data_IF_699926178170
#
_entry.id   IF_699926178170
#
_cell.length_a   1.000
_cell.length_b   1.000
_cell.length_c   1.000
_cell.angle_alpha   90.00
_cell.angle_beta   90.00
_cell.angle_gamma   90.00
#
_symmetry.space_group_name_H-M   'P 1'
#
loop_
_entity.id
_entity.type
_entity.pdbx_description
1 polymer ?
#
# COMPACT_ATOMS: atom_id res chain seq x y z
N UNK A 1 -5.01 12.05 37.10
CA UNK A 1 -5.34 12.97 35.68
C UNK A 1 -5.32 12.32 34.51
N UNK A 2 -6.10 13.00 34.18
CA UNK A 2 -6.51 11.97 32.66
C UNK A 2 -6.59 12.93 31.46
N UNK A 3 -6.32 12.97 30.56
CA UNK A 3 -6.02 14.06 29.45
C UNK A 3 -6.22 13.18 28.35
N UNK A 4 -7.59 13.36 28.33
CA UNK A 4 -8.36 12.67 27.15
C UNK A 4 -8.06 13.99 26.08
N UNK A 5 -7.37 13.53 25.39
CA UNK A 5 -6.24 13.92 23.73
C UNK A 5 -7.45 14.11 23.09
N UNK A 6 -8.65 15.00 22.44
CA UNK A 6 -9.13 14.75 21.61
C UNK A 6 -8.37 13.88 20.18
N UNK A 7 -8.71 13.36 19.97
CA UNK A 7 -8.59 12.58 18.62
C UNK A 7 -8.28 13.79 17.34
N UNK A 8 -9.37 14.43 17.51
CA UNK A 8 -9.62 15.51 16.23
C UNK A 8 -8.77 16.59 16.31
N UNK A 9 -7.95 16.67 17.38
CA UNK A 9 -6.40 17.88 17.65
C UNK A 9 -5.57 17.38 16.92
N UNK A 10 -5.19 16.43 17.12
CA UNK A 10 -3.97 15.59 16.88
C UNK A 10 -3.85 15.15 15.32
N UNK A 11 -4.82 14.88 14.48
CA UNK A 11 -4.85 14.89 13.55
C UNK A 11 -4.30 16.32 12.44
N UNK A 12 -4.46 17.92 12.84
CA UNK A 12 -4.02 18.54 12.01
C UNK A 12 -2.72 18.65 11.69
N UNK A 13 -1.72 17.94 12.33
CA UNK A 13 -0.20 18.51 13.05
C UNK A 13 0.25 17.22 12.29
N UNK A 14 -0.36 15.96 12.26
CA UNK A 14 -0.05 14.81 11.30
C UNK A 14 -0.28 14.83 10.16
N UNK A 15 -0.51 15.49 9.09
CA UNK A 15 -1.00 15.54 8.23
C UNK A 15 -0.85 17.06 7.03
N UNK A 16 -0.49 16.61 5.76
CA UNK A 16 -0.22 18.02 5.11
C UNK A 16 -1.12 17.64 3.84
N UNK A 17 -2.19 18.86 3.36
CA UNK A 17 -2.95 18.93 2.57
C UNK A 17 -2.02 18.85 1.20
N UNK A 18 -2.68 17.90 0.20
CA UNK A 18 -2.20 17.88 -1.17
C UNK A 18 -2.89 18.03 -2.39
N UNK A 19 -4.19 17.81 -2.70
CA UNK A 19 -4.80 18.48 -3.79
C UNK A 19 -6.48 18.20 -3.13
N UNK A 20 -7.61 18.79 -3.43
CA UNK A 20 -9.23 18.13 -3.58
C UNK A 20 -9.21 17.87 -4.71
N UNK A 21 -9.93 16.60 -5.08
CA UNK A 21 -10.90 15.79 -5.92
C UNK A 21 -11.47 16.80 -6.84
N UNK A 22 -11.49 16.99 -7.78
CA UNK A 22 -12.18 17.58 -8.86
C UNK A 22 -13.86 16.99 -8.57
N UNK A 23 -14.80 18.07 -8.38
CA UNK A 23 -16.26 17.98 -8.17
C UNK A 23 -17.27 17.59 -9.54
N UNK A 24 -16.79 17.53 -10.68
CA UNK A 24 -16.97 17.09 -11.51
C UNK A 24 -17.03 15.48 -11.21
N UNK A 25 -16.13 14.93 -10.72
CA UNK A 25 -16.36 13.68 -10.54
C UNK A 25 -17.66 12.91 -9.94
N UNK A 26 -17.64 13.41 -8.85
CA UNK A 26 -18.77 13.57 -8.02
C UNK A 26 -20.32 13.26 -8.28
N UNK A 27 -20.40 14.21 -9.29
CA UNK A 27 -21.90 14.34 -10.17
C UNK A 27 -22.08 13.72 -11.28
N UNK A 28 -20.85 12.92 -11.69
CA UNK A 28 -20.61 11.88 -12.59
C UNK A 28 -21.12 10.03 -12.20
N UNK A 29 -20.29 10.29 -10.32
CA UNK A 29 -21.04 9.34 -9.65
C UNK A 29 -22.75 8.53 -9.34
N UNK A 30 -23.39 9.88 -9.87
CA UNK A 30 -24.15 9.50 -9.16
C UNK A 30 -25.47 9.25 -10.51
N UNK A 31 -25.53 9.07 -11.63
CA UNK A 31 -25.64 8.61 -12.44
C UNK A 31 -25.75 7.36 -12.97
N UNK A 32 -26.71 6.43 -12.51
CA UNK A 32 -26.46 5.02 -13.01
C UNK A 32 -27.36 4.64 -13.97
N UNK A 33 -27.00 4.21 -15.39
CA UNK A 33 -27.53 2.97 -16.30
C UNK A 33 -26.85 1.72 -16.01
N UNK A 34 -27.82 0.48 -16.65
CA UNK A 34 -27.38 -0.63 -16.57
C UNK A 34 -26.43 -1.16 -17.19
N UNK A 35 -24.94 -2.03 -16.78
CA UNK A 35 -24.92 -3.07 -17.11
C UNK A 35 -24.06 -2.83 -18.80
N UNK A 36 -22.77 -2.69 -18.89
CA UNK A 36 -22.26 -3.44 -19.95
C UNK A 36 -20.45 -3.56 -19.25
N UNK A 37 -19.82 -4.21 -19.03
CA UNK A 37 -18.43 -4.01 -18.48
C UNK A 37 -17.30 -3.22 -19.33
N UNK A 38 -17.54 -2.24 -19.54
CA UNK A 38 -16.31 -1.24 -20.75
C UNK A 38 -15.02 -0.83 -20.08
N UNK A 39 -14.56 -0.16 -20.71
CA UNK A 39 -13.28 0.35 -19.97
C UNK A 39 -13.54 1.99 -19.15
N UNK A 40 -14.78 2.45 -19.47
CA UNK A 40 -15.58 3.17 -18.71
C UNK A 40 -16.09 2.99 -16.85
N UNK A 41 -16.38 1.23 -17.31
CA UNK A 41 -16.77 1.04 -15.90
C UNK A 41 -15.43 0.72 -14.70
N UNK A 42 -14.67 0.16 -15.29
CA UNK A 42 -12.65 0.34 -14.17
C UNK A 42 -12.68 1.86 -13.69
N UNK A 43 -12.93 2.99 -14.81
CA UNK A 43 -12.62 4.07 -14.54
C UNK A 43 -13.81 4.81 -13.22
N UNK A 44 -15.16 4.08 -13.63
CA UNK A 44 -15.89 4.76 -12.77
C UNK A 44 -16.01 4.17 -11.29
N UNK A 45 -15.81 2.68 -11.24
CA UNK A 45 -15.69 2.48 -10.04
C UNK A 45 -13.86 2.63 -8.91
N UNK A 46 -13.30 3.35 -9.82
CA UNK A 46 -12.03 3.95 -9.72
C UNK A 46 -12.44 5.30 -9.04
N UNK A 47 -12.94 6.26 -9.68
CA UNK A 47 -13.86 7.41 -9.24
C UNK A 47 -14.62 7.49 -7.74
N UNK A 48 -15.62 6.36 -7.96
CA UNK A 48 -16.20 5.62 -7.05
C UNK A 48 -15.52 5.46 -5.32
N UNK A 49 -14.49 4.59 -5.93
CA UNK A 49 -13.85 4.30 -4.39
C UNK A 49 -13.26 5.52 -3.89
N UNK A 50 -12.51 6.08 -4.63
CA UNK A 50 -11.65 7.14 -4.40
C UNK A 50 -12.54 8.69 -3.32
N UNK A 51 -13.64 8.65 -4.06
CA UNK A 51 -14.62 9.16 -3.18
C UNK A 51 -15.14 8.64 -1.62
N UNK A 52 -15.30 7.52 -1.75
CA UNK A 52 -15.98 7.01 -1.05
C UNK A 52 -14.94 6.29 0.44
N UNK A 53 -13.60 6.15 0.00
CA UNK A 53 -12.60 5.69 0.87
C UNK A 53 -11.39 6.69 1.21
N UNK A 54 -11.40 7.98 0.07
CA UNK A 54 -10.46 9.14 0.66
C UNK A 54 -10.93 10.46 0.94
N UNK A 55 -12.10 11.04 -0.33
CA UNK A 55 -13.45 11.95 0.19
C UNK A 55 -13.19 12.84 -0.46
N UNK A 56 -13.29 14.13 -0.50
CA UNK A 56 -13.03 15.16 -1.18
C UNK A 56 -11.51 15.86 -1.04
N UNK A 57 -10.49 15.93 0.33
CA UNK A 57 -9.75 16.32 0.69
C UNK A 57 -8.62 14.98 0.45
N UNK A 58 -7.02 15.02 -0.17
CA UNK A 58 -6.42 14.04 -0.09
C UNK A 58 -5.07 14.73 0.66
N UNK A 59 -4.70 14.14 1.59
CA UNK A 59 -3.80 14.10 2.55
C UNK A 59 -2.33 13.19 3.11
N UNK A 60 -0.92 13.81 2.92
CA UNK A 60 -0.04 13.16 3.00
C UNK A 60 0.51 12.84 4.60
N UNK A 61 0.73 11.53 5.39
CA UNK A 61 1.48 11.87 6.53
C UNK A 61 2.48 12.73 6.24
N UNK A 62 3.02 13.35 7.62
CA UNK A 62 4.33 13.69 7.61
C UNK A 62 5.12 12.56 8.03
N UNK A 63 6.64 12.33 7.48
CA UNK A 63 7.51 11.39 7.75
C UNK A 63 7.61 11.81 9.38
N UNK A 64 7.96 12.68 9.82
CA UNK A 64 7.85 12.80 11.38
C UNK A 64 7.25 12.31 12.61
N UNK A 65 5.59 11.90 11.85
CA UNK A 65 4.55 11.10 12.36
C UNK A 65 5.17 10.09 12.04
N UNK A 66 4.83 9.30 10.77
CA UNK A 66 4.89 8.00 10.75
C UNK A 66 6.41 7.59 11.67
N UNK A 67 8.07 8.13 11.49
CA UNK A 67 8.60 7.79 12.63
C UNK A 67 8.64 7.69 14.10
N UNK A 68 7.82 9.02 14.39
CA UNK A 68 7.20 8.63 15.83
C UNK A 68 5.89 7.52 16.27
N UNK A 69 5.28 7.23 15.09
CA UNK A 69 3.64 6.28 15.44
C UNK A 69 4.98 4.51 15.54
N UNK A 70 6.29 4.39 14.53
CA UNK A 70 7.03 3.05 14.71
C UNK A 70 8.36 2.82 15.38
N UNK A 71 8.08 4.34 16.12
CA UNK A 71 10.06 4.08 16.67
C UNK A 71 10.26 2.61 17.56
N UNK A 72 8.24 2.42 18.22
CA UNK A 72 9.18 0.96 18.85
C UNK A 72 9.26 -0.26 18.28
N UNK A 73 9.03 0.18 17.17
CA UNK A 73 9.31 -1.06 15.92
C UNK A 73 10.74 -0.70 15.43
N UNK A 74 11.52 0.00 15.23
CA UNK A 74 12.95 0.46 14.64
C UNK A 74 13.25 1.88 15.30
N UNK A 75 14.37 1.99 15.50
CA UNK A 75 14.65 3.29 16.13
C UNK A 75 15.73 3.62 14.49
N UNK A 76 15.76 5.28 14.71
CA UNK A 76 16.64 5.78 13.18
C UNK A 76 18.25 4.71 13.63
N UNK A 77 18.62 4.35 14.82
CA UNK A 77 20.10 3.65 15.09
C UNK A 77 20.07 2.48 14.24
N UNK A 78 19.20 1.59 14.46
CA UNK A 78 19.06 0.47 13.59
C UNK A 78 18.71 0.51 12.72
N UNK A 79 17.85 1.29 12.15
CA UNK A 79 17.73 1.31 10.37
C UNK A 79 18.86 1.87 9.44
N UNK A 80 19.50 2.49 10.62
CA UNK A 80 21.04 3.32 10.17
C UNK A 80 22.05 2.12 10.03
N UNK A 81 21.85 1.35 11.49
CA UNK A 81 23.23 0.28 11.07
C UNK A 81 22.64 -0.84 10.11
N UNK A 82 21.57 -1.20 9.57
CA UNK A 82 20.87 -1.81 8.62
C UNK A 82 21.38 -1.53 7.40
N UNK A 83 20.84 -0.01 6.76
CA UNK A 83 21.54 0.36 5.71
C UNK A 83 23.23 0.51 5.70
N UNK A 84 24.33 -0.10 6.43
CA UNK A 84 25.36 0.02 6.12
C UNK A 84 25.87 -1.53 6.01
N UNK A 85 24.69 -2.54 6.87
CA UNK A 85 24.57 -4.38 6.13
C UNK A 85 24.56 -4.43 4.56
N UNK A 86 25.36 -5.20 4.25
CA UNK A 86 25.40 -5.75 2.78
C UNK A 86 24.38 -6.75 2.63
N UNK A 87 24.04 -6.74 3.21
CA UNK A 87 22.43 -7.40 3.36
C UNK A 87 21.89 -6.66 3.03
N UNK A 88 21.19 -5.12 3.36
CA UNK A 88 20.52 -4.38 3.00
C UNK A 88 20.02 -4.26 1.36
N UNK A 89 21.56 -4.46 0.78
CA UNK A 89 21.58 -3.88 -0.48
C UNK A 89 21.03 -2.22 -0.91
N UNK A 90 21.46 -1.52 0.01
CA UNK A 90 21.80 -0.24 -0.09
C UNK A 90 23.35 0.02 -0.15
N UNK A 91 23.36 0.81 -1.05
CA UNK A 91 24.40 1.36 -1.20
C UNK A 91 24.93 2.77 -0.44
N UNK A 92 25.86 3.21 0.74
CA UNK A 92 25.54 4.75 1.24
C UNK A 92 26.76 5.28 0.20
N UNK A 93 27.64 5.24 -0.31
CA UNK A 93 28.62 5.59 -1.26
C UNK A 93 27.61 6.91 -2.32
N UNK A 94 27.33 5.96 -2.96
CA UNK A 94 25.97 6.47 -4.13
C UNK A 94 24.69 7.17 -3.77
N UNK A 95 24.07 6.35 -2.75
CA UNK A 95 22.97 6.73 -2.08
C UNK A 95 21.95 5.89 -2.61
N UNK A 96 21.83 4.52 -3.13
CA UNK A 96 21.09 4.29 -3.96
C UNK A 96 20.90 2.39 -3.61
N UNK A 97 19.56 1.92 -3.87
CA UNK A 97 19.62 0.67 -3.67
C UNK A 97 20.03 -0.04 -4.50
N UNK A 98 20.91 -0.77 -4.86
CA UNK A 98 21.63 -1.60 -5.79
C UNK A 98 21.32 -2.33 -6.77
N UNK A 99 20.30 -3.30 -6.48
CA UNK A 99 19.03 -4.08 -6.61
C UNK A 99 17.84 -3.40 -7.94
N UNK A 100 17.96 -2.01 -7.82
CA UNK A 100 17.29 -1.62 -8.74
C UNK A 100 17.66 -0.70 -9.51
N UNK A 101 16.93 -0.56 -11.09
CA UNK A 101 17.52 -0.64 -12.15
C UNK A 101 17.63 0.86 -12.48
N UNK A 102 18.03 1.58 -12.95
CA UNK A 102 18.37 3.16 -12.88
C UNK A 102 17.68 3.72 -14.18
N UNK A 103 17.17 2.43 -15.41
CA UNK A 103 16.24 2.62 -16.44
C UNK A 103 15.37 1.33 -16.79
N UNK A 104 13.97 1.47 -15.53
CA UNK A 104 13.50 0.21 -15.77
C UNK A 104 12.77 0.40 -17.51
N UNK A 105 12.89 -0.46 -18.03
CA UNK A 105 12.02 -0.29 -19.03
C UNK A 105 10.76 -0.65 -19.29
N UNK A 106 10.09 -1.42 -18.02
CA UNK A 106 8.65 -1.27 -17.73
C UNK A 106 8.73 -1.71 -16.13
N UNK A 107 7.49 -1.43 -15.69
CA UNK A 107 6.94 -1.87 -14.36
C UNK A 107 7.88 -3.52 -14.02
N UNK A 108 7.44 -4.41 -14.99
CA UNK A 108 7.95 -5.69 -14.52
C UNK A 108 9.50 -5.93 -14.07
N UNK A 109 10.13 -4.83 -14.52
CA UNK A 109 11.72 -4.54 -14.29
C UNK A 109 11.65 -4.43 -12.62
N UNK A 110 10.79 -3.75 -12.09
CA UNK A 110 10.85 -3.03 -10.82
C UNK A 110 10.29 -4.02 -10.00
N UNK A 111 8.96 -4.83 -9.81
CA UNK A 111 8.75 -5.89 -9.10
C UNK A 111 9.82 -7.20 -8.35
N UNK A 112 10.85 -7.58 -9.38
CA UNK A 112 11.66 -8.47 -8.71
C UNK A 112 12.61 -7.99 -7.70
N UNK A 113 13.29 -6.93 -7.78
CA UNK A 113 14.17 -6.29 -6.39
C UNK A 113 13.30 -5.51 -5.79
N UNK A 114 12.00 -4.89 -5.91
CA UNK A 114 11.44 -4.36 -4.57
C UNK A 114 10.83 -5.30 -4.00
N UNK A 115 10.34 -6.65 -4.13
CA UNK A 115 10.05 -7.91 -3.59
C UNK A 115 11.13 -8.37 -2.92
N UNK A 116 12.29 -8.05 -3.60
CA UNK A 116 13.55 -8.87 -2.89
C UNK A 116 14.08 -7.74 -1.81
N UNK A 117 13.82 -6.60 -2.25
CA UNK A 117 14.35 -5.51 -0.90
C UNK A 117 13.34 -5.64 0.28
N UNK A 118 12.03 -6.00 0.26
CA UNK A 118 10.71 -5.88 0.90
C UNK A 118 10.98 -6.84 2.04
N UNK A 119 11.45 -8.12 1.08
CA UNK A 119 11.34 -9.40 2.02
C UNK A 119 12.85 -9.75 3.11
N UNK A 120 13.86 -8.92 2.62
CA UNK A 120 15.49 -8.52 2.91
C UNK A 120 15.15 -7.88 4.47
N UNK A 121 14.21 -6.74 4.23
CA UNK A 121 13.76 -5.74 5.63
C UNK A 121 12.84 -6.63 6.24
N UNK A 122 11.76 -7.52 6.07
CA UNK A 122 11.27 -8.30 6.81
C UNK A 122 12.01 -9.30 7.58
N UNK A 123 13.07 -9.69 7.22
CA UNK A 123 14.12 -10.88 7.48
C UNK A 123 14.64 -10.27 8.51
N UNK A 124 15.27 -9.03 8.58
CA UNK A 124 16.20 -8.34 9.28
C UNK A 124 15.67 -7.75 10.51
N UNK A 125 14.28 -7.22 11.07
CA UNK A 125 13.87 -6.39 11.69
C UNK A 125 13.19 -7.53 12.50
N UNK A 126 12.61 -8.52 11.37
CA UNK A 126 11.73 -10.31 12.27
C UNK A 126 12.53 -11.35 11.47
N UNK A 127 13.69 -11.86 12.41
CA UNK A 127 14.36 -13.15 12.11
C UNK A 127 13.94 -13.98 12.61
N UNK A 128 12.97 -13.91 13.61
CA UNK A 128 11.78 -15.44 14.02
C UNK A 128 10.77 -14.62 14.31
N UNK A 129 9.37 -15.34 14.24
CA UNK A 129 7.78 -15.13 14.39
C UNK A 129 8.11 -16.13 15.36
N UNK A 130 7.03 -15.48 16.11
CA UNK A 130 6.13 -16.59 16.86
C UNK A 130 5.01 -17.77 16.56
N UNK A 131 5.09 -18.68 17.43
CA UNK A 131 4.31 -19.86 16.47
C UNK A 131 2.83 -19.03 15.73
N UNK A 132 2.78 -19.30 14.65
CA UNK A 132 0.97 -19.07 13.75
C UNK A 132 1.35 -17.60 13.54
N UNK A 133 2.50 -17.03 13.45
CA UNK A 133 2.78 -15.12 12.80
C UNK A 133 4.15 -15.70 11.87
N UNK A 134 3.12 -14.89 10.34
CA UNK A 134 4.26 -15.21 9.46
C UNK A 134 4.21 -13.75 8.44
N UNK A 135 5.43 -13.10 7.81
CA UNK A 135 4.89 -12.01 7.02
C UNK A 135 5.84 -12.77 5.77
N UNK A 136 5.38 -12.03 4.76
CA UNK A 136 6.13 -12.48 3.05
C UNK A 136 5.48 -11.88 2.60
N UNK A 137 6.55 -10.76 1.42
CA UNK A 137 6.41 -9.86 0.50
C UNK A 137 6.36 -11.04 -0.74
N UNK A 138 5.35 -11.17 -1.39
CA UNK A 138 4.38 -11.76 -2.34
C UNK A 138 4.55 -10.53 -3.62
N UNK A 139 4.52 -11.28 -4.70
CA UNK A 139 4.54 -10.73 -5.76
C UNK A 139 2.99 -10.65 -6.57
N UNK A 140 1.66 -9.86 -6.50
CA UNK A 140 0.73 -10.43 -6.99
C UNK A 140 0.58 -10.69 -8.78
N UNK A 141 1.45 -10.61 -9.31
CA UNK A 141 1.24 -11.18 -11.02
C UNK A 141 0.57 -12.34 -11.33
N UNK A 142 -0.81 -12.35 -11.53
CA UNK A 142 -1.92 -12.91 -12.02
C UNK A 142 -2.73 -13.37 -10.64
N UNK A 143 -2.50 -12.89 -9.04
CA UNK A 143 -3.33 -13.12 -7.93
C UNK A 143 -4.28 -11.99 -7.42
N UNK A 144 -5.73 -12.40 -8.27
CA UNK A 144 -6.44 -11.13 -7.59
C UNK A 144 -7.18 -11.65 -5.94
N UNK A 145 -6.52 -10.20 -5.08
CA UNK A 145 -6.63 -10.53 -4.02
C UNK A 145 -8.25 -9.66 -3.46
N UNK A 146 -8.75 -10.77 -2.88
CA UNK A 146 -10.37 -10.11 -2.66
C UNK A 146 -10.61 -9.48 -1.35
N UNK A 147 -11.32 -7.95 -1.43
CA UNK A 147 -11.87 -6.99 -0.54
C UNK A 147 -12.50 -7.62 0.29
N UNK A 148 -12.42 -7.60 1.61
CA UNK A 148 -13.62 -7.58 2.85
C UNK A 148 -14.90 -7.45 2.55
N UNK A 149 -15.19 -6.36 1.49
CA UNK A 149 -16.74 -7.23 1.01
C UNK A 149 -17.09 -8.02 0.24
N UNK A 150 -15.82 -8.95 -0.12
CA UNK A 150 -16.21 -10.11 -0.66
C UNK A 150 -16.46 -10.06 -2.01
N UNK A 151 -17.01 -8.88 -2.80
CA UNK A 151 -17.37 -8.25 -4.09
C UNK A 151 -16.46 -7.49 -5.10
N UNK A 152 -15.47 -7.12 -4.55
CA UNK A 152 -14.23 -6.47 -5.33
C UNK A 152 -13.26 -7.57 -5.40
N UNK A 153 -12.84 -7.70 -6.25
CA UNK A 153 -11.16 -8.14 -5.95
C UNK A 153 -10.08 -7.05 -7.05
N UNK A 154 -8.80 -6.57 -6.57
CA UNK A 154 -7.77 -6.01 -6.97
C UNK A 154 -6.34 -6.77 -6.90
N UNK A 155 -5.43 -6.13 -7.41
CA UNK A 155 -4.32 -6.57 -7.58
C UNK A 155 -3.62 -5.78 -7.97
N UNK A 156 -2.84 -5.21 -6.41
CA UNK A 156 -1.48 -4.46 -5.87
C UNK A 156 0.13 -5.09 -6.73
N UNK A 157 0.85 -4.60 -7.15
CA UNK A 157 1.86 -4.86 -7.99
C UNK A 157 3.09 -5.85 -6.83
N UNK A 158 2.89 -5.47 -5.16
CA UNK A 158 3.15 -6.05 -4.76
C UNK A 158 2.46 -6.18 -2.97
N UNK A 159 2.19 -7.48 -1.99
CA UNK A 159 1.53 -7.05 -1.07
C UNK A 159 2.41 -7.72 -0.05
N UNK A 160 1.88 -7.68 1.26
CA UNK A 160 2.57 -8.26 2.42
C UNK A 160 1.44 -8.87 3.04
N UNK A 161 1.95 -10.71 2.81
CA UNK A 161 0.80 -11.58 3.18
C UNK A 161 1.72 -11.73 4.83
N UNK A 162 0.44 -11.83 5.86
CA UNK A 162 0.43 -12.01 7.01
C UNK A 162 -0.88 -12.89 7.33
N UNK A 163 -0.04 -13.59 8.35
CA UNK A 163 -0.73 -14.18 9.41
C UNK A 163 -0.32 -14.12 11.14
N UNK A 164 -1.44 -14.27 11.82
CA UNK A 164 -1.14 -13.68 13.36
C UNK A 164 -2.68 -13.30 13.73
N UNK A 165 -2.63 -13.29 14.77
CA UNK A 165 -3.95 -12.72 15.44
C UNK A 165 -4.67 -11.31 15.23
N UNK A 166 -4.31 -10.96 14.63
CA UNK A 166 -4.74 -9.93 13.79
C UNK A 166 -5.06 -10.34 12.35
N UNK A 167 -4.74 -10.97 12.14
CA UNK A 167 -5.38 -11.75 10.60
C UNK A 167 -6.02 -12.71 10.06
N UNK A 168 -7.19 -12.53 8.90
CA UNK A 168 -8.16 -13.71 9.37
C UNK A 168 -7.77 -14.48 7.53
N UNK A 169 -8.08 -15.62 7.26
CA UNK A 169 -8.06 -16.40 6.04
C UNK A 169 -9.38 -16.00 5.11
N UNK A 170 -9.73 -15.57 4.19
CA UNK A 170 -10.82 -14.91 3.31
C UNK A 170 -11.53 -16.11 3.28
N UNK A 171 -12.92 -15.94 3.93
CA UNK A 171 -14.31 -16.89 3.81
C UNK A 171 -14.40 -17.27 2.29
N UNK A 172 -14.03 -16.56 1.20
CA UNK A 172 -14.11 -17.28 0.03
C UNK A 172 -13.06 -17.61 -0.95
N UNK A 173 -11.89 -17.68 0.04
CA UNK A 173 -10.68 -18.09 -0.56
C UNK A 173 -10.56 -19.17 -1.71
N UNK A 174 -11.83 -20.00 -1.74
CA UNK A 174 -11.61 -21.11 -2.83
C UNK A 174 -10.94 -21.01 -4.58
N UNK A 175 -11.56 -19.18 -4.70
CA UNK A 175 -10.92 -18.46 -6.18
C UNK A 175 -9.56 -17.15 -6.10
N UNK A 176 -9.08 -17.49 -4.61
CA UNK A 176 -8.02 -16.91 -4.55
C UNK A 176 -6.74 -16.93 -3.81
N UNK A 177 -6.50 -18.93 -3.89
CA UNK A 177 -5.65 -19.69 -2.77
C UNK A 177 -5.00 -18.99 -1.49
N UNK A 178 -6.30 -18.63 -0.54
CA UNK A 178 -6.18 -18.10 0.84
C UNK A 178 -5.74 -16.75 0.98
N UNK A 179 -6.06 -16.61 -0.30
CA UNK A 179 -5.32 -14.45 -0.13
C UNK A 179 -6.67 -13.50 -0.31
N UNK A 180 -6.28 -12.57 0.33
CA UNK A 180 -6.97 -11.23 0.47
C UNK A 180 -6.70 -9.87 1.33
N UNK A 181 -7.74 -8.91 1.31
CA UNK A 181 -6.62 -7.92 1.89
C UNK A 181 -7.03 -8.45 3.53
N UNK A 182 -7.91 -9.23 4.12
CA UNK A 182 -7.71 -9.44 5.55
C UNK A 182 -6.58 -10.08 6.08
N UNK A 183 -5.95 -10.84 5.19
CA UNK A 183 -4.48 -11.58 5.50
C UNK A 183 -3.24 -10.65 4.57
N UNK A 184 -3.51 -9.16 4.34
CA UNK A 184 -2.48 -8.64 4.11
C UNK A 184 -2.20 -7.27 4.85
N UNK A 185 -0.93 -6.89 5.23
CA UNK A 185 -0.62 -6.30 5.84
C UNK A 185 -0.31 -4.95 5.66
N UNK A 186 -0.11 -4.60 4.16
CA UNK A 186 0.30 -3.71 3.06
C UNK A 186 0.38 -3.90 1.78
N UNK A 187 0.22 -3.02 0.86
CA UNK A 187 0.18 -2.93 -0.45
C UNK A 187 1.41 -1.86 -0.99
N UNK A 188 1.89 -2.42 -1.66
CA UNK A 188 3.32 -1.73 -2.87
C UNK A 188 2.43 -1.65 -4.27
N UNK A 189 2.63 -0.27 -4.54
CA UNK A 189 2.06 -0.08 -6.10
C UNK A 189 3.90 0.47 -6.64
N UNK A 190 4.15 -0.01 -7.99
CA UNK A 190 5.46 0.11 -8.43
C UNK A 190 4.98 0.63 -9.66
N UNK A 191 5.21 1.73 -9.95
CA UNK A 191 5.41 2.40 -10.93
C UNK A 191 6.72 3.43 -11.73
N UNK A 192 7.23 3.51 -12.76
CA UNK A 192 7.57 4.15 -13.45
C UNK A 192 7.60 5.39 -13.53
N UNK A 193 8.54 6.20 -14.05
CA UNK A 193 8.03 7.92 -14.25
C UNK A 193 7.25 7.84 -15.35
N UNK A 194 7.25 7.05 -16.23
CA UNK A 194 6.37 7.21 -17.56
C UNK A 194 4.69 6.83 -17.14
N UNK A 195 4.91 6.38 -16.32
CA UNK A 195 3.68 5.42 -15.87
C UNK A 195 2.98 5.43 -14.82
N UNK A 196 3.58 6.59 -13.72
CA UNK A 196 2.97 6.68 -12.59
C UNK A 196 1.58 7.48 -11.98
N UNK A 197 1.03 7.94 -14.00
CA UNK A 197 -0.07 8.78 -13.77
C UNK A 197 -0.30 9.95 -13.01
N UNK A 198 -1.18 10.46 -12.99
CA UNK A 198 -1.19 11.71 -12.38
C UNK A 198 -1.58 11.84 -10.80
N UNK A 199 -1.69 12.42 -10.02
CA UNK A 199 -2.01 12.42 -8.50
C UNK A 199 -3.39 11.87 -8.05
N UNK A 200 -4.14 12.40 -9.14
CA UNK A 200 -5.53 11.76 -8.48
C UNK A 200 -5.72 10.33 -9.43
N UNK A 201 -5.11 9.93 -10.25
CA UNK A 201 -5.05 8.60 -10.26
C UNK A 201 -3.94 7.55 -9.41
N UNK A 202 -3.12 8.05 -9.27
CA UNK A 202 -2.46 7.38 -7.85
C UNK A 202 -3.61 7.22 -6.74
N UNK A 203 -4.11 8.43 -6.57
CA UNK A 203 -4.59 8.30 -5.07
C UNK A 203 -6.12 7.51 -5.37
N UNK A 204 -6.64 7.66 -6.84
CA UNK A 204 -7.95 6.34 -6.97
C UNK A 204 -7.43 5.46 -7.00
N UNK A 205 -6.22 4.93 -7.37
CA UNK A 205 -5.32 3.26 -7.19
C UNK A 205 -5.18 3.30 -6.26
N UNK A 206 -4.92 3.81 -4.87
CA UNK A 206 -5.13 3.62 -3.69
C UNK A 206 -5.64 3.68 -2.79
N UNK A 207 -7.04 4.04 -3.04
CA UNK A 207 -8.35 3.83 -2.94
C UNK A 207 -8.75 2.56 -3.39
N UNK A 208 -8.69 2.19 -4.20
CA UNK A 208 -9.09 0.83 -4.35
C UNK A 208 -8.46 -0.28 -3.45
N UNK A 209 -7.30 -0.51 -2.72
CA UNK A 209 -6.91 -1.22 -1.82
C UNK A 209 -7.53 -1.12 -0.99
N UNK A 210 -8.08 -0.02 -0.42
CA UNK A 210 -8.77 0.45 0.87
C UNK A 210 -10.29 -0.44 1.31
N UNK A 211 -10.61 -0.85 -0.15
CA UNK A 211 -12.11 -1.53 0.06
C UNK A 211 -12.74 -2.44 0.99
#
# INVERSE_FOLDING_TARGET
MSTSLDANELATDAVEYIFSLPQEMRNASNNRPGYQQTSGDKKKAQEDALWEEVGEKVYQVKADWVRELYCNLATDDQVAEYLKTSASGYDAETNRWEALPDTPADETELIPPLLQLANRIIAHFHPSFEPGVSRSALGSRNLWLLHDNGEHASHPDIFIKSAGPSFETPHSSERSGDLGYTNVAAVIDARTDATKGDRVEQAAQLAIYCR
#
